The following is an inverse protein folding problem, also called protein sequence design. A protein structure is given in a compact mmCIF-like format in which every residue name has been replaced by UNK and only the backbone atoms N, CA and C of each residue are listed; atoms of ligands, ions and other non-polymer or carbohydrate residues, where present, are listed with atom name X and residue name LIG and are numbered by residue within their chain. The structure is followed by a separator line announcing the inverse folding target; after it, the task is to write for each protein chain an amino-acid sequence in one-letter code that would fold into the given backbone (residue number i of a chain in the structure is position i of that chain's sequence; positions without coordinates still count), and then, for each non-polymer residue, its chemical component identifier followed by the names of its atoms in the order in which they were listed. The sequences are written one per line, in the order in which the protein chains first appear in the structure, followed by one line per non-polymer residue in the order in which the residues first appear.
data_IF_552908601218
#
_entry.id   IF_552908601218
#
_cell.length_a   1.000
_cell.length_b   1.000
_cell.length_c   1.000
_cell.angle_alpha   90.00
_cell.angle_beta   90.00
_cell.angle_gamma   90.00
#
_symmetry.space_group_name_H-M   'P 1'
#
loop_
_entity.id
_entity.type
_entity.pdbx_description
1 polymer ?
#
# COMPACT_ATOMS: atom_id res chain seq x y z
N UNK A 1 2.43 28.09 -9.38
CA UNK A 1 1.68 28.16 -8.75
C UNK A 1 0.02 27.04 -9.06
N UNK A 2 -0.08 26.77 -10.37
CA UNK A 2 -0.98 25.96 -11.00
C UNK A 2 -0.79 24.44 -10.53
N UNK A 3 0.25 23.99 -10.38
CA UNK A 3 0.58 22.19 -9.63
C UNK A 3 0.26 22.45 -8.62
N UNK A 4 0.28 22.88 -7.46
CA UNK A 4 -0.31 23.05 -6.21
C UNK A 4 -1.48 23.44 -6.43
N UNK A 5 -2.02 23.78 -7.21
CA UNK A 5 -3.60 23.65 -6.72
C UNK A 5 -4.59 22.05 -7.72
N UNK A 6 -3.69 22.07 -8.74
CA UNK A 6 -3.88 20.92 -9.09
C UNK A 6 -3.65 19.69 -8.22
N UNK A 7 -2.79 19.66 -7.52
CA UNK A 7 -2.55 18.33 -6.39
C UNK A 7 -3.62 19.00 -5.17
N UNK A 8 -3.89 20.13 -4.48
CA UNK A 8 -4.71 20.25 -3.55
C UNK A 8 -6.25 19.36 -4.37
N UNK A 9 -6.67 19.76 -5.30
CA UNK A 9 -8.17 18.93 -6.15
C UNK A 9 -7.73 17.43 -5.96
N UNK A 10 -6.20 17.25 -6.54
CA UNK A 10 -6.53 15.54 -6.18
C UNK A 10 -6.33 15.03 -4.78
N UNK A 11 -6.29 15.70 -4.03
CA UNK A 11 -5.93 15.45 -2.47
C UNK A 11 -7.71 15.88 -2.00
N UNK A 12 -8.16 16.54 -2.28
CA UNK A 12 -9.68 16.90 -1.78
C UNK A 12 -10.50 15.92 -2.76
N UNK A 13 -9.99 15.31 -4.00
CA UNK A 13 -10.75 14.22 -4.41
C UNK A 13 -10.97 12.81 -3.74
N UNK A 14 -9.05 12.66 -3.06
CA UNK A 14 -8.71 11.34 -2.59
C UNK A 14 -9.55 11.22 -1.32
N UNK A 15 -10.11 12.34 -0.61
CA UNK A 15 -10.34 12.36 0.87
C UNK A 15 -12.04 12.20 0.91
N UNK A 16 -12.69 12.43 -0.44
CA UNK A 16 -14.37 12.54 -0.72
C UNK A 16 -14.36 11.05 -1.27
N UNK A 17 -13.60 10.44 -1.93
CA UNK A 17 -13.49 9.04 -2.46
C UNK A 17 -13.43 7.89 -0.94
N UNK A 18 -11.95 8.66 -0.62
CA UNK A 18 -12.29 7.09 0.65
C UNK A 18 -12.46 7.34 2.38
N UNK A 19 -13.18 8.86 2.03
CA UNK A 19 -13.89 9.05 3.47
C UNK A 19 -15.11 9.26 3.36
N UNK A 20 -15.49 9.37 2.19
CA UNK A 20 -17.43 9.22 2.03
C UNK A 20 -18.13 8.37 2.32
N UNK A 21 -17.43 7.44 2.36
CA UNK A 21 -18.28 5.81 2.27
C UNK A 21 -18.42 5.40 3.60
N UNK A 22 -19.01 5.33 4.69
CA UNK A 22 -18.79 4.78 5.53
C UNK A 22 -19.37 3.51 6.25
N UNK A 23 -19.61 2.73 4.81
CA UNK A 23 -20.04 1.32 4.47
C UNK A 23 -18.37 0.66 4.39
N UNK A 24 -18.04 1.26 3.15
CA UNK A 24 -16.69 0.71 2.97
C UNK A 24 -15.81 1.30 4.26
N UNK A 25 -15.71 2.26 5.30
CA UNK A 25 -14.98 2.36 6.42
C UNK A 25 -15.13 1.04 7.40
N UNK A 26 -16.41 0.96 7.34
CA UNK A 26 -17.02 -0.42 8.54
C UNK A 26 -16.25 -1.77 7.63
N UNK A 27 -16.55 -1.93 6.31
CA UNK A 27 -15.90 -3.30 5.76
C UNK A 27 -14.19 -3.48 5.83
N UNK A 28 -13.94 -2.32 5.57
CA UNK A 28 -12.23 -2.57 6.02
C UNK A 28 -12.06 -2.85 7.51
N UNK A 29 -12.50 -2.27 8.44
CA UNK A 29 -12.52 -2.40 9.67
C UNK A 29 -12.81 -4.05 10.31
N UNK A 30 -13.97 -4.65 9.30
CA UNK A 30 -14.07 -5.96 9.65
C UNK A 30 -12.76 -6.59 9.05
N UNK A 31 -11.97 -6.95 7.67
CA UNK A 31 -11.17 -6.89 7.36
C UNK A 31 -9.92 -7.14 7.71
N UNK A 32 -9.51 -6.00 8.48
CA UNK A 32 -8.34 -5.55 9.08
C UNK A 32 -8.37 -6.28 10.48
N UNK A 33 -9.67 -6.24 11.45
CA UNK A 33 -9.96 -7.09 12.86
C UNK A 33 -9.37 -8.54 12.62
N UNK A 34 -9.41 -9.14 11.23
CA UNK A 34 -8.71 -10.49 10.75
C UNK A 34 -7.31 -10.55 11.27
N UNK A 35 -6.17 -9.62 11.52
CA UNK A 35 -4.90 -9.86 10.97
C UNK A 35 -4.15 -8.62 12.43
N UNK A 36 -5.25 -7.65 13.01
CA UNK A 36 -5.54 -6.82 13.95
C UNK A 36 -5.86 -6.85 15.02
N UNK A 37 -5.16 -6.83 16.51
CA UNK A 37 -5.36 -6.63 17.77
C UNK A 37 -5.33 -5.65 18.22
N UNK A 38 -6.43 -5.15 19.38
CA UNK A 38 -5.66 -3.57 20.37
C UNK A 38 -4.49 -3.38 20.95
N UNK A 39 -3.50 -2.80 20.23
CA UNK A 39 -2.32 -2.20 21.24
C UNK A 39 -1.23 -2.80 20.23
N UNK A 40 -1.63 -3.93 19.41
CA UNK A 40 -0.71 -4.55 18.06
C UNK A 40 -0.30 -3.10 17.42
N UNK A 41 0.95 -3.04 16.91
CA UNK A 41 2.05 -2.41 15.74
C UNK A 41 1.26 -2.70 14.26
N UNK A 42 1.33 -1.58 13.59
CA UNK A 42 0.98 -1.89 12.16
C UNK A 42 1.60 -0.83 11.57
N UNK A 43 2.39 -1.31 10.49
CA UNK A 43 2.77 -0.54 8.86
C UNK A 43 2.16 -0.46 8.24
N UNK A 44 1.50 0.59 7.88
CA UNK A 44 1.40 1.46 6.60
C UNK A 44 2.05 2.04 5.55
N UNK A 45 2.18 1.18 4.30
CA UNK A 45 3.38 2.00 3.72
C UNK A 45 2.81 1.89 2.58
N UNK A 46 2.56 3.30 2.30
CA UNK A 46 1.88 4.15 1.10
C UNK A 46 0.79 4.94 1.88
N UNK A 47 0.84 5.55 3.07
CA UNK A 47 -0.42 5.87 3.60
C UNK A 47 -1.37 6.67 2.92
N UNK A 48 -0.96 7.44 1.84
CA UNK A 48 -1.84 8.17 1.15
C UNK A 48 -2.54 9.32 2.07
N UNK A 49 -4.08 9.47 2.03
CA UNK A 49 -4.59 10.44 2.45
C UNK A 49 -5.25 10.10 3.81
N UNK A 50 -4.72 8.33 4.22
CA UNK A 50 -4.39 7.83 5.56
C UNK A 50 -6.10 7.02 6.02
N UNK A 51 -6.76 6.57 5.35
CA UNK A 51 -7.93 5.69 5.41
C UNK A 51 -7.72 4.51 6.05
N UNK A 52 -6.37 3.89 5.67
CA UNK A 52 -5.97 2.89 6.35
C UNK A 52 -5.36 2.51 7.77
N UNK A 53 -5.00 4.06 7.93
CA UNK A 53 -4.54 5.15 9.25
C UNK A 53 -5.86 4.81 10.17
N UNK A 54 -6.64 5.27 9.52
CA UNK A 54 -7.94 5.54 10.42
C UNK A 54 -8.45 4.69 10.49
N UNK A 55 -8.70 3.42 10.13
CA UNK A 55 -9.10 2.16 9.99
C UNK A 55 -8.04 1.33 11.55
N UNK A 56 -7.14 1.14 11.38
CA UNK A 56 -6.28 1.07 12.34
C UNK A 56 -6.05 1.31 13.38
N UNK A 57 -6.53 2.74 13.25
CA UNK A 57 -6.93 3.50 14.48
C UNK A 57 -7.71 2.79 15.49
N UNK A 58 -8.97 2.74 14.77
CA UNK A 58 -10.26 2.59 15.46
C UNK A 58 -10.33 1.01 15.80
N UNK A 59 -9.29 0.07 15.41
CA UNK A 59 -9.48 -1.02 15.86
C UNK A 59 -8.00 -1.05 17.05
N UNK A 60 -7.89 0.11 17.74
CA UNK A 60 -6.91 0.43 18.73
C UNK A 60 -5.44 0.16 18.52
N UNK A 61 -4.84 -0.19 16.84
CA UNK A 61 -3.42 -0.74 17.08
C UNK A 61 -2.51 0.82 17.20
N UNK A 62 -1.42 0.56 17.31
CA UNK A 62 -0.15 1.88 17.31
C UNK A 62 0.35 1.52 16.07
N UNK A 63 0.33 2.93 15.28
CA UNK A 63 0.74 2.65 13.42
C UNK A 63 1.70 3.53 13.24
N UNK A 64 2.74 2.83 12.35
CA UNK A 64 3.49 3.33 11.40
C UNK A 64 2.96 4.05 9.91
N UNK A 65 2.69 5.20 9.91
CA UNK A 65 2.46 5.83 8.14
C UNK A 65 3.57 5.89 7.50
N UNK A 66 4.32 5.33 6.39
CA UNK A 66 4.71 5.27 5.39
C UNK A 66 4.66 6.45 4.71
N UNK A 67 5.05 7.71 3.98
CA UNK A 67 4.52 8.28 2.89
C UNK A 67 5.76 9.18 2.36
N UNK A 68 5.71 9.32 1.20
CA UNK A 68 7.16 9.62 0.57
C UNK A 68 7.13 11.06 0.29
N UNK A 69 5.35 11.09 -0.53
CA UNK A 69 5.09 12.38 -1.31
C UNK A 69 4.67 13.48 -0.44
N UNK A 70 5.44 14.52 -0.46
CA UNK A 70 5.53 15.67 0.58
C UNK A 70 4.56 16.72 1.15
N UNK A 71 2.97 16.67 0.14
CA UNK A 71 1.79 17.05 0.62
C UNK A 71 0.79 16.05 1.46
N UNK A 72 1.09 14.99 1.30
CA UNK A 72 0.54 13.84 1.77
C UNK A 72 1.02 13.96 2.79
N UNK A 73 2.42 13.80 3.16
CA UNK A 73 2.69 13.89 4.15
C UNK A 73 2.15 15.29 5.55
N UNK A 74 2.13 15.92 4.71
CA UNK A 74 2.09 17.15 5.34
C UNK A 74 0.16 17.43 5.87
N UNK A 75 -0.58 16.56 5.37
CA UNK A 75 -1.88 15.98 5.45
C UNK A 75 -2.26 15.21 6.65
N UNK A 76 -1.07 14.49 6.24
CA UNK A 76 -1.03 13.03 7.67
C UNK A 76 -0.73 13.91 8.87
N UNK A 77 0.03 14.78 8.88
CA UNK A 77 0.74 15.33 9.99
C UNK A 77 -0.57 16.59 10.41
N UNK A 78 -1.49 16.71 9.64
CA UNK A 78 -2.34 17.61 9.90
C UNK A 78 -3.67 16.95 10.67
N UNK A 79 -3.53 15.29 10.29
CA UNK A 79 -4.74 14.89 10.83
C UNK A 79 -3.93 13.63 12.29
N UNK A 80 -3.12 13.57 12.19
CA UNK A 80 -2.15 12.94 12.80
C UNK A 80 -1.47 12.90 13.70
N UNK A 81 -0.41 14.49 13.18
CA UNK A 81 0.43 14.30 13.79
C UNK A 81 0.61 14.87 15.03
N UNK A 82 -0.81 14.90 16.43
CA UNK A 82 -0.72 15.33 17.70
C UNK A 82 -0.89 13.89 18.42
N UNK A 83 -1.50 12.38 17.48
CA UNK A 83 -1.99 11.33 18.06
C UNK A 83 -0.34 10.10 18.46
N UNK A 84 -0.26 10.37 19.68
CA UNK A 84 0.41 9.30 20.50
C UNK A 84 0.65 7.83 20.04
N UNK A 85 -0.19 7.64 19.35
CA UNK A 85 -0.68 6.08 18.46
C UNK A 85 -0.02 5.84 17.13
N UNK A 86 0.43 7.12 16.69
CA UNK A 86 0.64 7.45 15.05
C UNK A 86 2.04 8.15 15.01
N UNK A 87 2.95 7.17 14.37
CA UNK A 87 3.86 7.75 13.84
C UNK A 87 4.21 7.98 12.38
N UNK A 88 4.94 8.94 11.66
CA UNK A 88 4.51 9.48 10.43
C UNK A 88 6.14 9.44 9.66
N UNK A 89 6.50 8.58 9.03
CA UNK A 89 7.61 8.26 8.46
C UNK A 89 7.89 8.98 6.91
N UNK A 90 8.28 9.71 6.61
CA UNK A 90 8.37 10.82 4.94
C UNK A 90 9.31 10.03 4.06
N UNK A 91 9.02 9.12 4.27
CA UNK A 91 10.23 8.43 3.28
C UNK A 91 9.05 7.12 2.23
N UNK A 92 9.99 6.94 1.15
CA UNK A 92 9.67 5.59 0.30
C UNK A 92 10.87 4.50 0.96
N UNK A 93 10.01 3.24 1.16
CA UNK A 93 10.49 1.51 1.31
C UNK A 93 10.64 1.05 -0.17
N UNK A 94 11.82 0.69 0.15
CA UNK A 94 12.67 -0.28 -1.15
C UNK A 94 13.98 -1.14 -0.59
N UNK A 95 14.40 -1.57 -1.22
CA UNK A 95 15.32 -3.12 -0.93
C UNK A 95 16.43 -2.63 -0.14
N UNK A 96 16.54 -1.06 -0.47
CA UNK A 96 18.11 -0.35 0.13
C UNK A 96 17.71 0.82 0.31
N UNK A 97 18.39 1.09 1.66
CA UNK A 97 18.87 2.51 2.13
C UNK A 97 19.35 3.62 1.47
N UNK A 98 18.70 4.95 0.43
CA UNK A 98 18.89 5.75 -0.42
C UNK A 98 18.50 7.00 -0.46
N UNK A 99 18.16 7.44 -1.75
CA UNK A 99 17.25 8.26 -2.40
C UNK A 99 16.97 7.80 -3.81
N UNK A 100 15.31 8.28 -4.08
CA UNK A 100 15.27 8.15 -4.94
C UNK A 100 13.90 8.82 -5.62
N UNK A 101 13.55 9.27 -7.26
CA UNK A 101 12.74 10.27 -7.56
C UNK A 101 11.32 9.54 -7.28
N UNK A 102 10.27 10.15 -6.85
CA UNK A 102 8.93 10.18 -6.80
C UNK A 102 8.14 11.00 -8.01
N UNK A 103 8.43 9.99 -9.01
CA UNK A 103 7.01 10.67 -9.98
C UNK A 103 5.20 10.73 -9.48
N UNK A 104 5.16 11.91 -9.22
CA UNK A 104 3.69 12.37 -8.69
C UNK A 104 2.60 12.79 -9.82
N UNK A 105 1.80 12.08 -9.67
CA UNK A 105 0.59 12.56 -10.50
C UNK A 105 -0.29 13.64 -10.30
N UNK A 106 -0.34 14.60 -10.35
CA UNK A 106 -1.22 16.00 -9.79
C UNK A 106 -2.65 15.83 -9.91
N UNK A 107 -2.98 14.91 -10.39
CA UNK A 107 -4.39 14.65 -10.74
C UNK A 107 -5.44 14.16 -10.06
N UNK A 108 -4.30 13.15 -9.73
CA UNK A 108 -4.80 11.38 -8.76
C UNK A 108 -3.22 11.40 -8.37
N UNK A 109 -3.49 11.84 -7.12
CA UNK A 109 -2.06 11.57 -6.31
C UNK A 109 -1.63 9.70 -5.71
N UNK A 110 -3.46 9.33 -5.78
CA UNK A 110 -3.36 7.66 -5.75
C UNK A 110 -2.10 6.82 -6.23
N UNK A 111 -1.90 7.60 -7.83
CA UNK A 111 -1.11 6.32 -8.53
C UNK A 111 0.26 7.50 -8.67
N UNK A 112 0.68 7.80 -7.79
CA UNK A 112 2.33 8.45 -7.69
C UNK A 112 3.05 7.43 -7.12
N UNK A 113 4.19 7.22 -7.61
CA UNK A 113 4.99 5.66 -7.72
C UNK A 113 6.38 6.47 -8.11
N UNK A 114 7.55 5.50 -7.38
CA UNK A 114 8.61 5.85 -7.34
C UNK A 114 9.34 4.68 -8.64
N UNK A 115 8.44 3.45 -9.08
CA UNK A 115 8.70 2.71 -10.05
C UNK A 115 8.35 3.33 -11.59
N UNK A 116 9.68 3.94 -12.52
CA UNK A 116 9.71 3.92 -13.74
C UNK A 116 8.56 3.09 -14.87
N UNK A 117 8.74 1.36 -14.25
CA UNK A 117 8.30 0.18 -14.88
C UNK A 117 6.95 0.47 -15.02
N UNK A 118 6.07 0.82 -13.54
CA UNK A 118 4.68 1.35 -13.84
C UNK A 118 4.15 2.20 -14.28
N UNK A 119 4.86 3.40 -14.79
CA UNK A 119 5.11 4.80 -15.39
C UNK A 119 4.88 3.77 -17.11
N UNK A 120 5.22 3.42 -17.22
CA UNK A 120 5.99 2.95 -18.86
C UNK A 120 4.67 1.91 -18.81
N UNK A 121 4.18 1.13 -17.42
CA UNK A 121 2.80 -0.25 -18.00
C UNK A 121 1.91 0.80 -18.23
N UNK A 122 1.47 1.96 -17.39
CA UNK A 122 0.60 2.50 -17.34
C UNK A 122 0.04 3.67 -18.20
N UNK A 123 1.20 3.59 -19.37
CA UNK A 123 1.04 4.07 -20.31
C UNK A 123 0.20 3.30 -22.03
N UNK A 124 -1.09 3.41 -22.47
CA UNK A 124 -1.81 2.67 -23.18
C UNK A 124 -2.23 1.54 -22.85
N UNK A 125 -2.43 1.90 -21.59
CA UNK A 125 -3.21 0.71 -20.70
C UNK A 125 -4.55 0.90 -20.72
N UNK A 126 -5.47 0.26 -21.18
CA UNK A 126 -7.00 0.48 -20.88
C UNK A 126 -7.55 0.67 -19.59
N UNK A 127 -7.75 2.35 -19.62
CA UNK A 127 -7.89 2.27 -18.19
C UNK A 127 -7.25 3.84 -17.14
N UNK A 128 -5.83 3.48 -18.04
CA UNK A 128 -5.19 4.23 -17.36
C UNK A 128 -4.50 5.75 -18.93
N UNK A 129 -5.14 5.67 -19.47
CA UNK A 129 -4.81 6.66 -20.90
C UNK A 129 -4.97 8.43 -19.68
N UNK A 130 -5.79 8.39 -18.78
CA UNK A 130 -5.63 9.70 -18.33
C UNK A 130 -5.10 10.21 -17.50
N UNK A 131 -4.25 9.11 -16.85
CA UNK A 131 -2.79 9.63 -16.43
C UNK A 131 -1.42 10.15 -16.28
N UNK A 132 -0.93 10.98 -15.73
CA UNK A 132 0.17 11.73 -16.12
C UNK A 132 0.75 12.20 -14.95
N UNK A 133 1.44 11.64 -15.24
CA UNK A 133 3.09 11.64 -14.15
C UNK A 133 3.48 13.40 -14.58
N UNK A 134 3.39 14.40 -13.76
CA UNK A 134 4.29 15.54 -14.64
C UNK A 134 4.84 15.99 -13.66
N UNK A 135 4.92 15.76 -12.30
CA UNK A 135 6.56 16.07 -11.32
C UNK A 135 7.06 14.72 -10.78
N UNK A 136 8.47 15.30 -10.29
CA UNK A 136 9.36 14.42 -10.06
C UNK A 136 9.90 15.09 -9.08
N UNK A 137 10.04 14.50 -7.88
CA UNK A 137 10.69 14.69 -6.55
C UNK A 137 11.99 13.73 -5.90
N UNK A 138 12.70 14.14 -5.60
CA UNK A 138 13.67 13.39 -5.05
C UNK A 138 13.28 12.93 -3.68
N UNK A 139 12.93 11.79 -3.00
CA UNK A 139 12.44 11.21 -2.17
C UNK A 139 13.90 10.51 -0.89
N UNK A 140 13.77 10.36 0.56
CA UNK A 140 14.75 9.19 0.65
C UNK A 140 13.80 7.77 1.28
N UNK A 141 15.12 6.86 0.79
CA UNK A 141 14.26 5.59 0.61
C UNK A 141 14.79 4.97 2.10
N UNK A 142 14.47 4.12 2.82
CA UNK A 142 14.23 3.00 3.71
C UNK A 142 14.27 1.56 3.52
N UNK A 143 14.56 0.55 4.20
CA UNK A 143 13.92 -0.78 4.23
C UNK A 143 12.99 -0.89 5.10
N UNK A 144 11.88 -2.08 4.79
CA UNK A 144 10.94 -2.75 5.64
C UNK A 144 11.92 -3.06 7.33
N UNK A 145 13.06 -3.87 7.25
CA UNK A 145 13.83 -4.20 8.52
C UNK A 145 13.88 -3.02 9.37
N UNK A 146 14.48 -1.78 8.17
CA UNK A 146 15.00 -0.39 9.27
C UNK A 146 14.37 0.24 9.79
N UNK A 147 12.72 -0.16 9.31
CA UNK A 147 10.89 0.24 10.47
C UNK A 147 11.31 -0.45 11.41
N UNK A 148 11.39 -2.04 11.36
CA UNK A 148 11.41 -2.82 12.01
C UNK A 148 12.46 -3.03 12.92
N UNK A 149 13.60 -2.33 12.92
CA UNK A 149 14.57 -2.12 13.77
C UNK A 149 14.25 -1.05 14.73
N UNK A 150 13.64 0.54 14.23
CA UNK A 150 13.46 1.52 14.99
C UNK A 150 12.08 1.44 15.72
N UNK A 151 10.90 0.95 15.52
CA UNK A 151 9.68 0.87 15.92
C UNK A 151 9.45 -0.51 16.48
N UNK A 152 9.90 -1.75 16.12
CA UNK A 152 9.88 -2.77 16.74
C UNK A 152 9.03 -3.68 15.26
N UNK A 153 8.43 -5.42 16.20
CA UNK A 153 7.95 -5.89 14.73
C UNK A 153 6.50 -5.70 14.49
N UNK A 154 5.85 -5.35 13.28
CA UNK A 154 4.74 -4.99 13.27
C UNK A 154 4.04 -6.26 13.16
N UNK A 155 2.54 -6.39 13.79
CA UNK A 155 1.49 -7.65 13.81
C UNK A 155 1.21 -7.82 12.29
N UNK A 156 1.04 -6.64 11.18
CA UNK A 156 0.39 -6.18 10.11
C UNK A 156 1.55 -5.88 9.18
N UNK A 157 1.78 -5.66 8.39
CA UNK A 157 2.47 -4.56 7.03
C UNK A 157 1.20 -4.74 5.73
N UNK A 158 0.60 -3.15 5.43
CA UNK A 158 0.08 -2.99 4.47
C UNK A 158 0.89 -2.66 3.55
N UNK A 159 1.00 -3.41 2.28
CA UNK A 159 2.02 -2.43 1.50
C UNK A 159 1.08 -1.90 0.11
N UNK A 160 1.43 -0.59 -0.32
CA UNK A 160 0.68 0.05 -1.19
C UNK A 160 1.86 1.04 -2.24
N UNK A 161 2.64 1.00 -3.35
CA UNK A 161 3.06 1.63 -3.62
C UNK A 161 3.43 2.01 -5.13
N UNK A 162 2.58 1.25 -5.35
CA UNK A 162 2.45 1.74 -6.83
C UNK A 162 3.39 1.37 -7.86
N UNK A 163 3.40 -0.26 -7.62
CA UNK A 163 3.81 -1.08 -8.86
C UNK A 163 5.73 -0.98 -8.21
N UNK A 164 6.01 -0.58 -7.12
CA UNK A 164 7.01 -1.17 -6.02
C UNK A 164 7.51 -1.99 -5.02
N UNK A 165 6.16 -2.64 -4.83
CA UNK A 165 5.74 -3.60 -4.04
C UNK A 165 6.92 -4.39 -3.76
N UNK A 166 7.50 -5.06 -5.09
CA UNK A 166 8.65 -6.55 -5.18
C UNK A 166 9.99 -5.37 -4.68
N UNK A 167 10.21 -4.57 -5.09
CA UNK A 167 11.15 -3.77 -3.87
C UNK A 167 11.36 -3.53 -2.23
N UNK A 168 9.34 -2.92 -2.19
CA UNK A 168 9.76 -2.80 -1.03
C UNK A 168 9.72 -4.60 -0.18
N UNK A 169 9.12 -5.32 0.04
CA UNK A 169 9.31 -6.33 0.06
C UNK A 169 10.79 -7.29 0.04
N UNK A 170 11.24 -6.76 -0.89
CA UNK A 170 12.89 -7.30 -1.04
C UNK A 170 13.55 -6.50 -0.10
N UNK A 171 13.22 -5.49 1.06
CA UNK A 171 13.93 -4.80 2.20
C UNK A 171 13.18 -5.40 3.49
N UNK A 172 12.77 -6.51 3.47
CA UNK A 172 12.09 -7.59 4.61
C UNK A 172 12.97 -8.89 4.46
N UNK A 173 13.94 -9.17 5.76
CA UNK A 173 14.73 -9.91 5.63
C UNK A 173 13.98 -11.00 6.61
N UNK A 174 12.47 -10.69 7.57
CA UNK A 174 11.78 -12.00 8.18
C UNK A 174 10.57 -11.71 8.34
N UNK A 175 10.46 -12.79 7.99
CA UNK A 175 8.56 -13.07 8.14
C UNK A 175 7.78 -12.05 9.35
N UNK A 176 6.71 -11.46 9.18
CA UNK A 176 6.11 -10.98 10.29
C UNK A 176 4.80 -12.11 10.48
N UNK A 177 3.81 -11.35 11.41
CA UNK A 177 2.62 -12.36 11.10
C UNK A 177 1.75 -12.67 10.20
N UNK A 178 1.84 -11.30 9.77
CA UNK A 178 0.91 -11.19 8.16
C UNK A 178 1.09 -9.57 7.75
N UNK A 179 1.08 -9.78 6.40
CA UNK A 179 0.93 -8.34 5.89
C UNK A 179 0.04 -9.01 4.07
N UNK A 180 -0.33 -7.38 3.97
CA UNK A 180 -0.64 -7.98 2.53
C UNK A 180 0.00 -6.76 1.37
N UNK A 181 0.14 -6.67 0.31
CA UNK A 181 0.60 -6.28 -1.04
C UNK A 181 -0.32 -5.49 -1.99
N UNK A 182 -0.46 -4.61 -2.45
CA UNK A 182 -1.66 -4.34 -4.16
C UNK A 182 -0.73 -4.92 -5.06
N UNK A 183 -1.62 -5.46 -5.67
CA UNK A 183 -2.08 -5.61 -7.05
C UNK A 183 -2.23 -5.25 -8.13
N UNK A 184 -1.61 -4.70 -9.28
CA UNK A 184 -2.08 -4.31 -10.46
C UNK A 184 -2.02 -5.37 -12.35
N UNK A 185 -3.30 -5.18 -12.33
CA UNK A 185 -2.98 -6.35 -13.87
C UNK A 185 -2.05 -5.84 -14.48
N UNK A 186 -1.98 -4.59 -14.79
CA UNK A 186 -0.81 -3.97 -15.56
C UNK A 186 0.72 -4.16 -15.77
N UNK A 187 0.69 -4.83 -13.88
CA UNK A 187 2.25 -5.30 -14.15
C UNK A 187 1.67 -7.00 -13.13
N UNK A 188 1.57 -7.67 -13.72
CA UNK A 188 1.23 -8.91 -13.04
C UNK A 188 2.68 -9.45 -12.37
N UNK A 189 3.64 -9.51 -13.35
CA UNK A 189 4.95 -9.43 -12.92
C UNK A 189 5.18 -9.71 -11.67
N UNK A 190 4.86 -8.01 -11.25
CA UNK A 190 5.36 -7.80 -10.03
C UNK A 190 4.66 -8.45 -8.86
N UNK A 191 3.45 -8.05 -9.16
CA UNK A 191 2.67 -9.30 -8.05
C UNK A 191 2.71 -10.50 -8.14
N UNK A 192 3.28 -11.21 -8.33
CA UNK A 192 3.56 -12.70 -8.71
C UNK A 192 5.18 -12.65 -8.08
N UNK A 193 6.42 -11.89 -8.35
CA UNK A 193 7.25 -11.59 -7.80
C UNK A 193 7.17 -11.42 -6.07
N UNK A 194 6.42 -10.78 -5.61
CA UNK A 194 5.68 -10.56 -4.23
C UNK A 194 5.15 -11.77 -3.88
N UNK A 195 4.44 -12.41 -4.59
CA UNK A 195 3.87 -13.79 -4.20
C UNK A 195 5.42 -14.76 -3.40
N UNK A 196 6.18 -14.82 -4.81
CA UNK A 196 7.15 -15.94 -4.73
C UNK A 196 8.09 -15.12 -3.36
N UNK A 197 8.69 -14.36 -3.22
CA UNK A 197 9.41 -13.05 -2.23
C UNK A 197 8.27 -13.70 -0.78
N UNK A 198 7.37 -13.66 -0.59
CA UNK A 198 6.26 -14.50 0.45
C UNK A 198 6.78 -15.47 1.06
N UNK A 199 6.46 -16.49 -0.11
CA UNK A 199 6.91 -18.26 -0.13
C UNK A 199 8.31 -17.85 0.57
N UNK A 200 8.98 -17.41 -0.34
CA UNK A 200 10.32 -17.76 0.21
C UNK A 200 10.48 -16.94 1.58
N UNK A 201 10.11 -16.28 1.94
CA UNK A 201 9.82 -15.65 3.94
C UNK A 201 9.22 -16.75 4.27
N UNK A 202 8.32 -17.46 3.75
CA UNK A 202 7.67 -18.48 5.15
C UNK A 202 6.46 -18.58 5.25
N UNK A 203 5.93 -17.61 4.46
CA UNK A 203 4.30 -17.37 4.49
C UNK A 203 3.26 -18.91 3.59
N UNK A 204 2.72 -19.20 4.29
CA UNK A 204 2.06 -20.32 3.45
C UNK A 204 0.55 -20.42 3.38
N UNK A 205 -0.22 -19.33 4.19
CA UNK A 205 -1.62 -19.11 3.64
C UNK A 205 -1.58 -17.38 2.74
N UNK A 206 -2.57 -17.64 1.98
CA UNK A 206 -2.97 -16.44 1.04
C UNK A 206 -4.31 -16.15 0.40
N UNK A 207 -4.52 -14.82 0.48
CA UNK A 207 -6.25 -14.79 0.13
C UNK A 207 -5.88 -13.53 -0.64
N UNK A 208 -7.10 -12.71 -1.16
CA UNK A 208 -7.18 -11.79 -2.04
C UNK A 208 -8.46 -10.99 -1.54
N UNK A 209 -8.13 -9.81 -1.92
CA UNK A 209 -9.48 -8.52 -2.22
C UNK A 209 -9.48 -8.03 -3.10
N UNK A 210 -10.56 -7.74 -3.87
CA UNK A 210 -10.84 -7.29 -5.43
C UNK A 210 -10.76 -5.53 -4.91
N UNK A 211 -9.90 -5.02 -5.87
CA UNK A 211 -10.22 -3.43 -5.95
C UNK A 211 -10.64 -2.64 -4.25
N UNK A 212 -11.28 -1.80 -3.95
CA UNK A 212 -12.06 -1.45 -2.56
C UNK A 212 -13.12 -2.68 -2.33
N UNK A 213 -13.37 -3.60 -2.96
CA UNK A 213 -14.40 -3.98 -1.91
C UNK A 213 -14.12 -4.75 -0.37
N UNK A 214 -12.98 -4.85 0.08
CA UNK A 214 -12.54 -5.28 1.44
C UNK A 214 -13.29 -6.52 2.06
N UNK A 215 -13.39 -7.35 1.20
CA UNK A 215 -13.71 -8.65 1.12
C UNK A 215 -13.21 -9.60 0.54
N UNK A 216 -12.79 -10.61 0.91
CA UNK A 216 -12.16 -11.72 0.56
C UNK A 216 -12.46 -12.17 -0.44
N UNK A 217 -11.87 -12.61 -1.73
CA UNK A 217 -12.34 -13.59 -3.03
C UNK A 217 -12.25 -14.89 -2.91
N UNK A 218 -11.07 -15.31 -1.71
CA UNK A 218 -11.73 -17.02 -1.76
C UNK A 218 -12.24 -17.34 -0.18
N UNK A 219 -13.38 -18.28 -0.14
CA UNK A 219 -13.66 -18.31 0.92
C UNK A 219 -13.02 -18.81 2.10
N UNK A 220 -11.83 -20.03 1.73
CA UNK A 220 -11.22 -20.08 2.37
C UNK A 220 -9.48 -19.54 2.06
N UNK A 221 -8.58 -19.91 3.03
CA UNK A 221 -6.94 -19.67 2.67
C UNK A 221 -6.39 -20.64 1.70
N UNK A 222 -5.76 -20.11 0.66
CA UNK A 222 -4.75 -21.08 -0.17
C UNK A 222 -3.66 -21.03 -0.02
N UNK A 223 -3.03 -21.74 -0.86
CA UNK A 223 -1.22 -21.58 -0.74
C UNK A 223 -0.92 -20.74 -1.78
N UNK A 224 0.42 -20.92 -1.81
CA UNK A 224 1.17 -19.50 -2.76
C UNK A 224 1.31 -19.85 -4.54
N UNK A 225 0.95 -21.18 -4.44
CA UNK A 225 0.62 -21.95 -6.16
C UNK A 225 -1.07 -21.03 -6.61
N UNK A 226 -1.59 -21.74 -5.85
CA UNK A 226 -3.18 -21.22 -5.90
C UNK A 226 -3.56 -19.76 -6.08
N UNK A 227 -2.84 -19.27 -5.30
CA UNK A 227 -3.03 -17.74 -5.41
C UNK A 227 -2.59 -16.84 -6.67
N UNK A 228 -1.09 -17.47 -7.19
CA UNK A 228 -0.33 -17.37 -8.39
C UNK A 228 -1.57 -17.49 -9.08
N UNK A 229 -2.16 -18.94 -9.56
CA UNK A 229 -2.65 -19.19 -10.62
C UNK A 229 -4.12 -18.39 -10.73
N UNK A 230 -4.79 -17.97 -9.36
CA UNK A 230 -5.55 -17.10 -9.36
C UNK A 230 -5.48 -15.56 -9.88
N UNK A 231 -4.66 -15.35 -9.71
CA UNK A 231 -3.70 -13.49 -9.99
C UNK A 231 -3.96 -14.02 -11.66
N UNK A 232 -3.00 -15.07 -12.19
CA UNK A 232 -2.63 -15.10 -12.94
C UNK A 232 -3.79 -15.23 -14.35
N UNK A 233 -5.26 -15.59 -13.98
CA UNK A 233 -6.57 -15.71 -14.37
C UNK A 233 -7.25 -14.68 -14.28
N UNK A 234 -6.94 -13.63 -13.45
CA UNK A 234 -7.51 -12.43 -13.79
C UNK A 234 -7.89 -11.89 -14.70
N UNK A 235 -9.13 -11.44 -15.31
CA UNK A 235 -9.16 -10.84 -16.52
C UNK A 235 -9.07 -9.43 -16.50
N UNK A 236 -8.25 -8.56 -17.26
CA UNK A 236 -8.05 -6.81 -17.44
C UNK A 236 -8.84 -6.23 -16.77
N UNK A 237 -10.19 -6.53 -16.64
CA UNK A 237 -11.27 -5.85 -15.83
C UNK A 237 -11.09 -5.64 -14.28
N UNK A 238 -10.35 -6.15 -13.86
CA UNK A 238 -10.05 -6.77 -12.34
C UNK A 238 -9.61 -5.24 -11.69
N UNK A 239 -8.52 -4.78 -13.02
CA UNK A 239 -7.48 -4.12 -12.37
C UNK A 239 -6.85 -3.83 -10.83
N UNK A 240 -6.99 -3.73 -10.36
CA UNK A 240 -6.05 -4.22 -9.25
C UNK A 240 -6.97 -4.69 -7.76
N UNK A 241 -5.94 -4.92 -6.83
CA UNK A 241 -6.46 -5.34 -5.70
C UNK A 241 -5.20 -5.64 -4.72
N UNK A 242 -5.52 -6.58 -3.41
CA UNK A 242 -4.81 -6.53 -2.28
C UNK A 242 -4.49 -8.14 -2.50
N UNK A 243 -3.39 -9.04 -2.56
CA UNK A 243 -2.76 -10.03 -1.56
C UNK A 243 -2.43 -9.95 -0.50
N UNK A 244 -3.23 -10.78 0.57
CA UNK A 244 -2.78 -11.25 2.09
C UNK A 244 -2.04 -12.31 2.04
N UNK A 245 -0.87 -12.22 2.50
CA UNK A 245 0.03 -13.30 2.94
C UNK A 245 0.02 -13.35 4.94
N UNK A 246 -0.06 -14.67 4.70
CA UNK A 246 0.10 -15.06 7.05
C UNK A 246 0.71 -16.42 6.78
N UNK A 247 1.62 -15.89 8.25
CA UNK A 247 2.15 -17.37 8.70
C UNK A 247 0.85 -18.29 8.90
N UNK A 248 1.73 -19.96 9.01
CA UNK A 248 0.38 -20.93 9.67
C UNK A 248 -0.13 -20.36 11.08
#
# INVERSE_FOLDING_TARGET
MFEGLRTARGIIRSLRIYYGDRSRAAAMDRLHAGFVRRGDLVFDIGAHVGDRVASFRRLGARIVAVEPQPALVKLLKLFYGRCADVAIEAVAVGRHVGTTNLMINADNPTVSTTSPAFVNAARGAPGWDAQRWTMSVPVPVTTLDALVGKHGPPAFIKIDVEGFEQEALQGLSRAVKALSFEFTIIQRDVALACIERCIALGYTRFNAALGESQTLANPDWVDGEQIARWLTRLPHAANSGDIYAALA
#
